data_IF_234519621839
#
_entry.id   IF_234519621839
#
_cell.length_a   1.000
_cell.length_b   1.000
_cell.length_c   1.000
_cell.angle_alpha   90.00
_cell.angle_beta   90.00
_cell.angle_gamma   90.00
#
_symmetry.space_group_name_H-M   'P 1'
#
loop_
_entity.id
_entity.type
_entity.pdbx_description
1 polymer ?
#
# COMPACT_ATOMS: atom_id res chain seq x y z
N UNK A 1 17.05 -17.41 -18.95
CA UNK A 1 15.59 -17.19 -17.37
C UNK A 1 16.50 -15.99 -16.42
N UNK A 2 16.42 -16.36 -15.40
CA UNK A 2 16.93 -15.76 -14.21
C UNK A 2 18.20 -14.25 -14.86
N UNK A 3 19.22 -14.42 -14.99
CA UNK A 3 20.56 -13.97 -15.16
C UNK A 3 19.80 -12.72 -16.85
N UNK A 4 18.58 -13.72 -17.40
CA UNK A 4 18.51 -12.92 -19.09
C UNK A 4 17.61 -11.57 -18.60
N UNK A 5 16.64 -12.06 -17.20
CA UNK A 5 15.74 -11.18 -16.58
C UNK A 5 16.56 -10.04 -15.99
N UNK A 6 17.89 -10.33 -15.31
CA UNK A 6 18.54 -9.55 -14.62
C UNK A 6 19.04 -8.81 -15.32
N UNK A 7 19.53 -9.09 -16.75
CA UNK A 7 20.16 -8.43 -17.54
C UNK A 7 19.38 -7.39 -18.30
N UNK A 8 18.33 -7.57 -19.10
CA UNK A 8 17.28 -7.18 -19.35
C UNK A 8 16.74 -5.77 -18.25
N UNK A 9 16.66 -6.11 -16.67
CA UNK A 9 15.87 -5.37 -15.96
C UNK A 9 16.97 -3.89 -16.04
N UNK A 10 18.20 -4.67 -15.82
CA UNK A 10 19.22 -3.66 -15.76
C UNK A 10 19.67 -2.62 -16.90
N UNK A 11 19.22 -3.59 -18.30
CA UNK A 11 19.17 -2.51 -19.58
C UNK A 11 18.20 -1.32 -19.29
N UNK A 12 16.78 -1.71 -18.86
CA UNK A 12 15.95 -0.82 -18.85
C UNK A 12 16.02 0.06 -17.23
N UNK A 13 16.15 -0.10 -16.38
CA UNK A 13 15.90 0.83 -15.14
C UNK A 13 17.60 1.17 -14.70
N UNK A 14 18.27 0.71 -15.39
CA UNK A 14 20.26 1.02 -14.75
C UNK A 14 20.53 1.01 -13.36
N UNK A 15 19.92 -0.22 -12.77
CA UNK A 15 19.93 -1.41 -11.54
C UNK A 15 19.99 -2.29 -11.76
N UNK A 16 21.25 -2.91 -11.05
CA UNK A 16 21.74 -4.47 -10.75
C UNK A 16 20.45 -5.18 -9.94
N UNK A 17 19.40 -5.53 -10.38
CA UNK A 17 18.62 -6.32 -9.35
C UNK A 17 19.19 -8.16 -9.81
N UNK A 18 19.60 -8.65 -8.00
CA UNK A 18 19.91 -10.02 -7.86
C UNK A 18 18.39 -10.45 -8.28
N UNK A 19 18.49 -11.83 -8.42
CA UNK A 19 16.94 -12.66 -8.56
C UNK A 19 17.14 -13.98 -8.28
N UNK A 20 17.09 -14.28 -6.62
CA UNK A 20 17.21 -15.47 -6.23
C UNK A 20 16.48 -16.83 -6.75
N UNK A 21 17.18 -17.76 -7.96
CA UNK A 21 16.46 -19.15 -8.06
C UNK A 21 15.35 -19.44 -7.22
N UNK A 22 15.71 -19.37 -6.28
CA UNK A 22 14.47 -20.06 -4.73
C UNK A 22 13.40 -19.09 -4.98
N UNK A 23 14.13 -17.79 -5.17
CA UNK A 23 12.69 -17.04 -5.27
C UNK A 23 11.87 -17.44 -6.62
N UNK A 24 12.28 -17.73 -7.42
CA UNK A 24 11.28 -17.53 -8.71
C UNK A 24 10.60 -18.87 -8.89
N UNK A 25 11.70 -20.21 -7.80
CA UNK A 25 11.11 -21.51 -8.07
C UNK A 25 9.71 -21.26 -7.02
N UNK A 26 10.25 -20.60 -5.63
CA UNK A 26 8.96 -20.75 -4.57
C UNK A 26 7.63 -20.17 -5.52
N UNK A 27 7.69 -19.19 -6.37
CA UNK A 27 6.55 -18.20 -6.83
C UNK A 27 6.07 -19.32 -8.24
N UNK A 28 6.90 -20.40 -8.71
CA UNK A 28 6.39 -21.18 -9.96
C UNK A 28 5.46 -22.00 -9.23
N UNK A 29 6.02 -21.72 -7.90
CA UNK A 29 5.31 -23.33 -6.87
C UNK A 29 4.29 -22.18 -6.11
N UNK A 30 3.82 -21.35 -6.87
CA UNK A 30 2.30 -20.83 -5.67
C UNK A 30 2.90 -20.46 -4.58
N UNK A 31 3.86 -19.61 -4.02
CA UNK A 31 3.93 -18.67 -3.14
C UNK A 31 3.43 -17.35 -3.54
N UNK A 32 2.79 -17.04 -2.31
CA UNK A 32 2.10 -15.83 -2.53
C UNK A 32 3.17 -14.86 -2.08
N UNK A 33 3.19 -13.54 -1.97
CA UNK A 33 4.53 -12.40 -2.19
C UNK A 33 4.29 -12.21 -0.62
N UNK A 34 5.17 -11.50 -0.18
CA UNK A 34 4.46 -10.34 1.47
C UNK A 34 3.63 -9.61 1.18
N UNK A 35 4.34 -9.25 -0.09
CA UNK A 35 3.24 -7.96 -0.47
C UNK A 35 1.62 -8.29 -0.08
N UNK A 36 1.04 -9.81 -0.72
CA UNK A 36 0.10 -9.97 -1.38
C UNK A 36 -0.38 -10.81 0.27
N UNK A 37 0.48 -11.07 1.00
CA UNK A 37 0.20 -11.68 1.95
C UNK A 37 -0.18 -10.41 3.13
N UNK A 38 0.40 -9.54 3.54
CA UNK A 38 0.43 -7.98 4.22
C UNK A 38 -0.61 -7.32 3.13
N UNK A 39 -0.96 -7.37 2.35
CA UNK A 39 -2.47 -7.02 1.76
C UNK A 39 -3.79 -7.55 2.44
N UNK A 40 -3.66 -8.87 2.78
CA UNK A 40 -4.57 -9.17 3.70
C UNK A 40 -4.88 -9.29 5.18
N UNK A 41 -3.93 -8.10 5.55
CA UNK A 41 -3.63 -7.78 6.47
C UNK A 41 -4.36 -6.14 6.57
N UNK A 42 -4.48 -5.98 5.75
CA UNK A 42 -5.21 -4.27 5.99
C UNK A 42 -6.11 -3.88 6.87
N UNK A 43 -6.08 -2.44 6.99
CA UNK A 43 -7.93 -2.35 8.07
C UNK A 43 -8.64 -1.96 7.04
N UNK A 44 -8.24 -1.37 5.33
CA UNK A 44 -9.15 -1.26 4.78
C UNK A 44 -8.81 -2.32 3.76
N UNK A 45 -10.40 -2.32 2.96
CA UNK A 45 -10.35 -3.12 1.70
C UNK A 45 -10.04 -2.62 0.82
N UNK A 46 -10.10 -2.65 -0.54
CA UNK A 46 -9.47 -2.39 -1.85
C UNK A 46 -10.45 -1.05 -2.06
N UNK A 47 -11.55 -1.67 -1.80
CA UNK A 47 -12.64 -0.59 -2.19
C UNK A 47 -12.86 0.95 -1.09
N UNK A 48 -12.90 0.60 -0.21
CA UNK A 48 -12.64 1.56 1.07
C UNK A 48 -11.46 2.27 0.87
N UNK A 49 -10.51 1.67 0.75
CA UNK A 49 -9.05 2.41 0.62
C UNK A 49 -9.11 3.44 -0.78
N UNK A 50 -9.60 2.82 -1.37
CA UNK A 50 -10.27 3.95 -3.62
C UNK A 50 -10.81 4.73 -2.67
N UNK A 51 -12.05 4.97 -2.00
CA UNK A 51 -12.33 6.00 -1.90
C UNK A 51 -12.11 7.20 -0.48
N UNK A 52 -11.02 6.39 0.41
CA UNK A 52 -10.33 7.55 1.08
C UNK A 52 -9.47 8.15 0.14
N UNK A 53 -9.10 7.41 -0.75
CA UNK A 53 -7.98 8.43 -2.13
C UNK A 53 -9.07 9.36 -3.16
N UNK A 54 -10.23 9.44 -3.16
CA UNK A 54 -10.49 9.74 -4.02
C UNK A 54 -11.40 11.11 -3.14
N UNK A 55 -12.04 10.59 -2.08
CA UNK A 55 -11.91 11.80 -1.30
C UNK A 55 -10.37 12.92 -0.57
N UNK A 56 -9.23 12.21 -0.77
CA UNK A 56 -8.49 13.09 -0.37
C UNK A 56 -8.28 13.90 -1.86
N UNK A 57 -8.40 13.33 -3.21
CA UNK A 57 -8.19 14.30 -3.99
C UNK A 57 -9.10 15.17 -4.58
N UNK A 58 -10.80 14.93 -3.79
CA UNK A 58 -11.87 16.19 -3.94
C UNK A 58 -10.99 17.17 -3.14
N UNK A 59 -10.83 16.53 -1.64
CA UNK A 59 -10.52 17.82 -0.77
C UNK A 59 -9.44 18.37 -1.26
N UNK A 60 -8.61 17.76 -1.82
CA UNK A 60 -7.28 18.71 -1.96
C UNK A 60 -7.77 19.64 -3.59
N UNK A 61 -8.73 19.05 -4.93
CA UNK A 61 -9.48 20.15 -5.75
C UNK A 61 -10.48 21.00 -4.87
N UNK A 62 -10.82 21.36 -4.45
CA UNK A 62 -11.72 22.10 -3.49
C UNK A 62 -10.48 22.98 -2.63
N UNK A 63 -8.84 22.83 -2.69
CA UNK A 63 -8.71 23.62 -1.61
C UNK A 63 -7.56 23.45 -0.08
N UNK A 64 -8.26 21.90 0.02
CA UNK A 64 -8.09 22.14 1.52
C UNK A 64 -7.49 20.70 1.07
N UNK A 65 -6.14 20.25 0.77
CA UNK A 65 -5.49 18.94 0.95
C UNK A 65 -5.24 18.28 2.45
N UNK A 66 -5.87 17.12 2.51
CA UNK A 66 -5.64 16.35 3.88
C UNK A 66 -4.31 16.39 4.42
N UNK A 67 -3.75 16.53 5.38
CA UNK A 67 -2.71 16.21 5.92
C UNK A 67 -2.67 15.29 6.48
N UNK A 68 -1.77 14.42 7.21
CA UNK A 68 -1.28 13.26 8.02
C UNK A 68 -2.22 13.23 8.76
N UNK A 69 -2.69 14.19 10.03
CA UNK A 69 -3.61 13.70 10.64
C UNK A 69 -5.36 14.11 10.66
N UNK A 70 -5.71 14.45 9.91
CA UNK A 70 -7.14 14.68 9.02
C UNK A 70 -6.88 13.34 8.34
N UNK A 71 -6.28 12.63 7.65
CA UNK A 71 -5.94 11.58 6.91
C UNK A 71 -6.34 10.64 8.04
N UNK A 72 -5.19 10.64 8.87
CA UNK A 72 -5.98 9.50 10.41
C UNK A 72 -7.09 9.34 10.69
N UNK A 73 -7.38 10.72 11.43
CA UNK A 73 -9.07 10.79 11.63
C UNK A 73 -10.46 10.02 10.73
N UNK A 74 -9.98 10.29 9.47
CA UNK A 74 -11.26 9.97 8.74
C UNK A 74 -10.90 8.50 8.54
N UNK A 75 -9.69 8.10 8.46
CA UNK A 75 -9.24 6.41 8.19
C UNK A 75 -10.03 5.46 9.53
N UNK A 76 -9.51 6.30 10.98
CA UNK A 76 -9.47 5.80 12.71
C UNK A 76 -11.11 5.72 12.20
N UNK A 77 -11.90 6.88 11.86
CA UNK A 77 -13.41 6.52 12.12
C UNK A 77 -13.76 5.69 11.25
N UNK A 78 -13.16 5.68 9.86
CA UNK A 78 -14.43 4.30 9.13
C UNK A 78 -13.63 3.14 9.88
N UNK A 79 -12.63 2.94 10.45
CA UNK A 79 -12.15 1.44 11.21
C UNK A 79 -12.82 1.67 11.87
N UNK A 80 -13.22 2.25 13.32
CA UNK A 80 -14.47 2.37 14.44
C UNK A 80 -15.57 1.89 14.10
N UNK A 81 -16.13 2.38 12.88
CA UNK A 81 -17.32 2.29 12.16
C UNK A 81 -17.49 0.36 11.85
N UNK A 82 -16.30 -0.13 11.61
CA UNK A 82 -16.51 -1.57 11.21
C UNK A 82 -15.76 -2.25 11.89
N UNK A 83 -14.97 -1.96 12.74
CA UNK A 83 -14.54 -3.02 13.56
C UNK A 83 -14.70 -2.64 15.26
N UNK A 84 -15.31 -1.74 15.62
CA UNK A 84 -15.16 -1.50 16.60
C UNK A 84 -14.45 -1.47 18.00
N UNK A 85 -14.66 -2.65 18.67
CA UNK A 85 -13.91 -2.79 19.97
C UNK A 85 -12.39 -3.60 19.50
N UNK A 86 -12.53 -3.71 18.22
CA UNK A 86 -11.48 -4.64 17.72
C UNK A 86 -10.71 -3.69 17.19
N UNK A 87 -10.89 -2.63 16.90
CA UNK A 87 -9.87 -1.62 16.33
C UNK A 87 -9.10 -1.44 17.73
N UNK A 88 -8.00 -0.73 17.65
CA UNK A 88 -6.85 -0.43 18.27
C UNK A 88 -7.56 0.80 18.80
N UNK A 89 -7.37 1.43 20.32
CA UNK A 89 -7.93 2.30 20.23
C UNK A 89 -6.95 3.74 19.77
N UNK A 90 -5.51 3.73 19.90
CA UNK A 90 -4.73 4.82 19.26
C UNK A 90 -5.12 4.80 17.51
N UNK A 91 -5.68 3.51 17.44
CA UNK A 91 -6.10 4.27 15.60
C UNK A 91 -5.08 3.64 14.55
N UNK A 92 -5.02 3.65 13.41
CA UNK A 92 -3.78 3.64 12.38
C UNK A 92 -2.55 4.14 12.77
N UNK A 93 -1.43 2.58 12.72
CA UNK A 93 0.12 2.80 13.29
C UNK A 93 0.15 4.44 12.70
N UNK A 94 1.48 4.45 13.41
CA UNK A 94 2.43 5.90 12.91
C UNK A 94 2.41 6.29 11.64
N UNK A 95 3.07 5.18 10.99
CA UNK A 95 3.62 5.25 9.55
C UNK A 95 2.71 4.93 8.69
N UNK A 96 1.03 4.78 9.19
CA UNK A 96 0.13 4.20 8.07
C UNK A 96 -0.24 5.29 6.83
N UNK A 97 -0.31 6.27 6.95
CA UNK A 97 -0.46 7.77 6.41
C UNK A 97 0.55 7.85 5.68
N UNK A 98 1.97 8.14 5.68
CA UNK A 98 2.75 8.04 4.85
C UNK A 98 2.82 6.81 3.86
N UNK A 99 2.69 5.45 4.38
CA UNK A 99 2.12 4.54 3.47
C UNK A 99 1.43 4.46 2.16
N UNK A 100 0.29 4.78 2.80
CA UNK A 100 -0.79 5.36 2.33
C UNK A 100 -0.46 6.22 0.64
N UNK A 101 -0.03 7.37 1.14
CA UNK A 101 0.74 8.48 0.27
C UNK A 101 1.39 7.76 -0.87
N UNK A 102 2.77 6.84 -0.35
CA UNK A 102 3.81 6.35 -0.50
C UNK A 102 3.07 5.35 -2.33
N UNK A 103 2.15 4.65 -1.33
CA UNK A 103 1.59 3.61 -2.41
C UNK A 103 0.17 4.13 -3.41
N UNK A 104 -0.07 5.23 -3.19
CA UNK A 104 -1.05 5.89 -4.41
C UNK A 104 -0.46 7.33 -4.39
N UNK A 105 0.91 7.45 -4.81
CA UNK A 105 1.94 8.70 -5.09
C UNK A 105 1.87 8.82 -6.85
N UNK A 106 1.04 8.26 -7.10
CA UNK A 106 1.04 8.49 -8.87
C UNK A 106 -0.42 8.91 -9.25
N UNK A 107 -1.27 8.88 -7.71
CA UNK A 107 -2.48 9.76 -7.82
C UNK A 107 -3.03 10.88 -7.06
N UNK A 108 -1.83 10.85 -6.35
CA UNK A 108 -1.82 11.98 -5.05
C UNK A 108 -0.96 12.88 -4.79
#
# INVERSE_FOLDING_TARGET
VCREVEDQCFAETKRRIGLPKSTVSARANGRRSIRDFNGSKRWLSDQEENTVVDFTIDTALRGFPLNHKRLKQHVDSICRAKYGSIFLEDGVGKEWTQRFVDRHSERL
#
